data_IF_448262275861
#
_entry.id   IF_448262275861
#
_cell.length_a   1.000
_cell.length_b   1.000
_cell.length_c   1.000
_cell.angle_alpha   90.00
_cell.angle_beta   90.00
_cell.angle_gamma   90.00
#
_symmetry.space_group_name_H-M   'P 1'
#
loop_
_entity.id
_entity.type
_entity.pdbx_description
1 polymer ?
#
# COMPACT_ATOMS: atom_id res chain seq x y z
N UNK A 1 20.17 7.86 -34.09
CA UNK A 1 20.64 7.48 -32.70
C UNK A 1 21.76 8.06 -32.35
N UNK A 2 22.88 8.46 -32.55
CA UNK A 2 24.10 9.24 -32.55
C UNK A 2 23.90 10.46 -31.95
N UNK A 3 22.81 11.32 -33.11
CA UNK A 3 22.63 12.77 -32.75
C UNK A 3 21.84 12.96 -31.36
N UNK A 4 20.94 11.76 -31.46
CA UNK A 4 20.10 12.15 -30.19
C UNK A 4 21.06 12.09 -29.06
N UNK A 5 21.97 11.21 -28.44
CA UNK A 5 23.10 10.97 -27.95
C UNK A 5 23.93 12.33 -27.57
N UNK A 6 24.09 13.00 -28.92
CA UNK A 6 24.94 14.26 -28.10
C UNK A 6 24.08 14.87 -28.00
N UNK A 7 22.55 14.82 -28.43
CA UNK A 7 22.12 16.02 -27.60
C UNK A 7 21.86 16.11 -26.21
N UNK A 8 21.68 14.90 -25.74
CA UNK A 8 21.61 14.46 -24.11
C UNK A 8 22.87 14.71 -23.76
N UNK A 9 24.07 14.58 -24.16
CA UNK A 9 25.41 14.86 -23.94
C UNK A 9 25.36 16.63 -23.09
N UNK A 10 25.03 17.49 -24.47
CA UNK A 10 24.73 18.37 -24.35
C UNK A 10 23.74 19.38 -23.33
N UNK A 11 22.63 18.81 -22.99
CA UNK A 11 21.99 18.78 -22.19
C UNK A 11 22.63 18.27 -20.68
N UNK A 12 22.83 17.58 -20.31
CA UNK A 12 23.91 16.88 -19.14
C UNK A 12 24.68 17.90 -19.11
N UNK A 13 25.61 18.47 -19.83
CA UNK A 13 26.66 19.44 -19.95
C UNK A 13 25.90 20.83 -19.08
N UNK A 14 24.83 21.06 -19.57
CA UNK A 14 23.78 22.15 -19.05
C UNK A 14 23.78 22.07 -18.09
N UNK A 15 22.80 20.94 -17.82
CA UNK A 15 22.11 20.38 -16.03
C UNK A 15 23.04 20.83 -15.49
N UNK A 16 24.62 20.25 -15.26
CA UNK A 16 25.86 20.06 -14.80
C UNK A 16 26.39 21.71 -14.10
N UNK A 17 26.30 22.50 -15.18
CA UNK A 17 26.50 23.98 -15.00
C UNK A 17 25.49 24.82 -14.18
N UNK A 18 24.21 24.35 -14.40
CA UNK A 18 22.71 24.98 -13.75
C UNK A 18 23.32 24.47 -12.05
N UNK A 19 23.56 23.40 -12.16
CA UNK A 19 23.65 22.92 -10.86
C UNK A 19 24.80 23.43 -10.22
N UNK A 20 25.85 24.18 -10.82
CA UNK A 20 26.95 24.80 -10.17
C UNK A 20 26.47 25.53 -9.30
N UNK A 21 25.78 26.58 -10.28
CA UNK A 21 25.23 28.06 -10.24
C UNK A 21 23.87 28.13 -9.27
N UNK A 22 23.20 26.98 -9.27
CA UNK A 22 22.02 26.98 -8.21
C UNK A 22 22.03 26.90 -6.80
N UNK A 23 20.56 27.54 -6.11
CA UNK A 23 20.42 27.55 -5.20
C UNK A 23 20.35 26.32 -4.35
N UNK A 24 20.34 26.16 -3.47
CA UNK A 24 20.02 24.80 -2.57
C UNK A 24 18.81 24.18 -2.78
N UNK A 25 18.08 24.93 -2.77
CA UNK A 25 16.19 24.35 -3.01
C UNK A 25 16.45 23.58 -4.46
N UNK A 26 17.14 24.52 -5.54
CA UNK A 26 16.56 24.09 -6.58
C UNK A 26 17.79 23.01 -6.82
N UNK A 27 18.92 22.96 -6.30
CA UNK A 27 20.20 21.73 -6.42
C UNK A 27 19.41 20.53 -6.47
N UNK A 28 18.46 19.82 -5.60
CA UNK A 28 18.10 18.73 -4.87
C UNK A 28 17.13 17.94 -7.02
N UNK A 29 16.40 19.68 -7.58
CA UNK A 29 15.76 19.24 -8.49
C UNK A 29 16.84 18.73 -9.81
N UNK A 30 17.98 19.74 -9.79
CA UNK A 30 18.66 19.59 -10.60
C UNK A 30 19.02 18.23 -10.78
N UNK A 31 19.82 17.95 -9.84
CA UNK A 31 20.53 16.88 -9.65
C UNK A 31 19.27 15.35 -10.00
N UNK A 32 18.36 14.97 -9.86
CA UNK A 32 17.32 14.60 -10.35
C UNK A 32 17.30 14.81 -11.82
N UNK A 33 17.07 15.80 -12.80
CA UNK A 33 17.96 16.09 -13.98
C UNK A 33 18.93 15.83 -14.50
N UNK A 34 20.06 15.64 -13.79
CA UNK A 34 21.05 14.75 -14.06
C UNK A 34 21.16 13.39 -14.18
N UNK A 35 20.42 12.75 -13.10
CA UNK A 35 20.42 11.34 -12.60
C UNK A 35 20.07 10.89 -13.66
N UNK A 36 18.69 11.44 -14.65
CA UNK A 36 17.66 11.11 -15.39
C UNK A 36 18.16 11.36 -16.81
N UNK A 37 19.31 12.20 -17.42
CA UNK A 37 19.91 12.53 -18.48
C UNK A 37 21.05 10.95 -18.48
N UNK A 38 21.73 10.85 -17.20
CA UNK A 38 22.97 10.23 -16.85
C UNK A 38 22.40 8.70 -17.70
N UNK A 39 20.84 8.41 -16.76
CA UNK A 39 20.43 6.91 -17.48
C UNK A 39 19.87 7.16 -18.47
N UNK A 40 19.45 7.75 -19.13
CA UNK A 40 19.29 7.68 -20.82
C UNK A 40 20.53 7.85 -21.86
N UNK A 41 21.33 8.08 -20.87
CA UNK A 41 22.51 8.20 -22.30
C UNK A 41 23.07 6.70 -21.83
N UNK A 42 22.99 6.16 -20.61
CA UNK A 42 23.77 4.79 -20.49
C UNK A 42 23.02 3.56 -21.03
N UNK A 43 21.98 3.48 -21.58
CA UNK A 43 20.43 3.04 -21.89
C UNK A 43 20.82 3.55 -23.66
N UNK A 44 21.15 4.56 -24.04
CA UNK A 44 21.16 4.63 -25.87
C UNK A 44 22.63 4.29 -26.00
N UNK A 45 23.62 4.10 -25.16
CA UNK A 45 25.32 3.73 -25.68
C UNK A 45 25.36 2.21 -25.40
N UNK A 46 25.34 1.72 -26.46
CA UNK A 46 25.78 0.21 -27.01
C UNK A 46 26.44 -0.67 -25.97
N UNK A 47 26.70 -0.18 -24.82
CA UNK A 47 27.42 -0.78 -23.64
C UNK A 47 26.37 -1.13 -22.82
N UNK A 48 25.74 -2.04 -22.32
CA UNK A 48 25.13 -2.77 -21.32
C UNK A 48 25.01 -1.96 -20.30
N UNK A 49 23.89 -1.33 -19.43
CA UNK A 49 23.96 -0.68 -18.07
C UNK A 49 24.29 -1.75 -17.02
N UNK A 50 25.21 -0.80 -16.09
CA UNK A 50 25.74 -1.66 -15.25
C UNK A 50 24.76 -2.83 -14.48
N UNK A 51 24.78 -3.54 -13.08
CA UNK A 51 24.17 -3.83 -12.08
C UNK A 51 23.54 -3.20 -11.39
N UNK A 52 22.76 -2.39 -11.91
CA UNK A 52 21.48 -1.44 -11.10
C UNK A 52 20.70 -2.44 -10.34
N UNK A 53 20.77 -1.69 -8.96
CA UNK A 53 19.65 -3.14 -8.04
C UNK A 53 18.52 -2.33 -8.62
N UNK A 54 17.53 -3.53 -8.73
CA UNK A 54 16.28 -3.47 -9.76
C UNK A 54 15.03 -2.89 -8.12
N UNK A 55 13.85 -2.38 -8.91
CA UNK A 55 13.03 -1.85 -7.73
C UNK A 55 12.73 -3.00 -6.92
N UNK A 56 12.59 -4.13 -7.50
CA UNK A 56 12.11 -5.34 -6.71
C UNK A 56 12.49 -5.35 -5.37
N UNK A 57 13.77 -4.65 -5.16
CA UNK A 57 14.41 -5.16 -3.42
C UNK A 57 13.88 -3.77 -2.98
N UNK A 58 12.64 -2.62 -3.54
CA UNK A 58 12.23 -2.28 -2.89
C UNK A 58 10.28 -2.73 -2.46
N UNK A 59 10.01 -3.20 -3.43
CA UNK A 59 8.89 -3.77 -3.23
C UNK A 59 8.54 -4.65 -1.73
N UNK A 60 9.65 -5.61 -1.97
CA UNK A 60 9.51 -6.36 -1.15
C UNK A 60 9.05 -6.13 0.75
N UNK A 61 9.92 -5.14 0.54
CA UNK A 61 10.53 -4.59 1.74
C UNK A 61 9.29 -3.59 2.28
N UNK A 62 8.78 -2.90 1.80
CA UNK A 62 7.45 -1.56 1.55
C UNK A 62 6.16 -1.69 1.67
N UNK A 63 5.70 -3.19 0.62
CA UNK A 63 4.62 -3.68 0.36
C UNK A 63 4.45 -5.24 0.89
N UNK A 64 4.76 -5.94 1.38
CA UNK A 64 4.60 -7.19 1.80
C UNK A 64 4.21 -7.19 3.04
N UNK A 65 3.30 -7.52 3.45
CA UNK A 65 3.13 -7.98 5.21
C UNK A 65 3.10 -9.47 5.46
N UNK A 66 4.12 -9.67 6.22
CA UNK A 66 3.80 -10.95 6.61
C UNK A 66 2.69 -11.75 6.85
N UNK A 67 2.46 -12.75 6.79
CA UNK A 67 0.66 -13.53 7.24
C UNK A 67 0.94 -14.83 7.40
N UNK A 68 0.08 -15.34 7.89
CA UNK A 68 0.09 -16.49 7.59
C UNK A 68 -0.62 -17.20 7.03
N UNK A 69 -0.40 -17.94 6.26
CA UNK A 69 -0.74 -19.04 4.90
C UNK A 69 -2.54 -19.31 5.44
N UNK A 70 -2.10 -19.96 6.26
CA UNK A 70 -3.64 -21.09 6.81
C UNK A 70 -4.84 -20.06 6.90
N UNK A 71 -4.27 -19.13 7.70
CA UNK A 71 -5.27 -17.75 8.11
C UNK A 71 -6.15 -17.24 7.22
N UNK A 72 -5.16 -16.64 5.59
CA UNK A 72 -5.78 -16.29 4.23
C UNK A 72 -6.79 -17.76 4.04
N UNK A 73 -6.25 -18.63 3.85
CA UNK A 73 -6.77 -19.51 3.13
C UNK A 73 -8.03 -19.86 3.97
N UNK A 74 -8.26 -20.02 5.04
CA UNK A 74 -9.26 -19.75 6.48
C UNK A 74 -10.52 -18.89 5.46
N UNK A 75 -10.34 -17.78 5.74
CA UNK A 75 -10.95 -16.57 5.30
C UNK A 75 -11.27 -16.26 3.84
N UNK A 76 -10.68 -16.87 2.69
CA UNK A 76 -11.18 -16.71 1.58
C UNK A 76 -12.37 -17.93 1.43
N UNK A 77 -11.82 -19.66 2.02
CA UNK A 77 -12.96 -20.36 2.15
C UNK A 77 -14.14 -20.10 2.77
N UNK A 78 -14.51 -19.08 3.52
CA UNK A 78 -15.20 -18.81 4.29
C UNK A 78 -16.57 -17.40 3.68
N UNK A 79 -15.39 -16.74 2.64
CA UNK A 79 -16.13 -15.46 2.04
C UNK A 79 -16.19 -16.20 0.72
N UNK A 80 -15.31 -16.68 -0.16
CA UNK A 80 -15.61 -17.05 -1.94
C UNK A 80 -17.22 -17.24 -2.11
N UNK A 81 -17.97 -16.74 -3.28
CA UNK A 81 -18.43 -16.99 -3.96
C UNK A 81 -18.71 -18.32 -4.37
N UNK A 82 -20.07 -19.28 -3.91
CA UNK A 82 -20.37 -20.57 -4.52
C UNK A 82 -20.05 -20.67 -5.81
N UNK A 83 -18.91 -21.32 -6.44
CA UNK A 83 -19.07 -22.22 -7.85
C UNK A 83 -19.31 -23.14 -8.13
N UNK A 84 -20.08 -23.19 -9.12
CA UNK A 84 -20.79 -24.50 -9.69
C UNK A 84 -19.99 -25.98 -9.64
N UNK A 85 -18.25 -25.81 -10.02
CA UNK A 85 -17.40 -26.30 -9.94
C UNK A 85 -16.75 -26.90 -8.42
N UNK A 86 -16.99 -26.05 -7.75
CA UNK A 86 -16.57 -25.88 -6.37
C UNK A 86 -17.21 -26.91 -5.40
N UNK A 87 -16.84 -28.29 -5.18
CA UNK A 87 -17.38 -28.97 -4.33
C UNK A 87 -17.01 -29.17 -3.21
N UNK A 88 -16.02 -28.64 -2.42
CA UNK A 88 -15.52 -28.23 -1.23
C UNK A 88 -16.50 -27.77 -0.17
N UNK A 89 -16.43 -28.13 1.57
CA UNK A 89 -16.98 -27.30 2.34
C UNK A 89 -16.48 -26.01 2.52
N UNK A 90 -17.49 -25.14 2.80
CA UNK A 90 -16.64 -23.89 3.17
C UNK A 90 -16.20 -23.53 5.06
N UNK A 91 -15.12 -23.18 4.84
CA UNK A 91 -14.54 -23.21 6.50
C UNK A 91 -14.81 -21.75 6.89
N UNK A 92 -14.74 -22.22 8.52
CA UNK A 92 -14.86 -21.07 9.23
C UNK A 92 -16.30 -19.80 9.09
N UNK A 93 -17.08 -20.77 8.73
CA UNK A 93 -18.57 -20.17 8.34
C UNK A 93 -19.48 -19.84 9.90
N UNK A 94 -19.77 -18.85 9.78
CA UNK A 94 -20.59 -18.58 10.95
C UNK A 94 -22.17 -18.90 10.60
N UNK A 95 -22.38 -19.96 11.55
CA UNK A 95 -23.55 -20.35 11.71
C UNK A 95 -25.32 -19.39 12.31
N UNK A 96 -26.15 -19.65 11.54
CA UNK A 96 -27.36 -19.11 12.41
C UNK A 96 -27.33 -18.91 13.81
N UNK A 97 -27.06 -20.03 14.17
CA UNK A 97 -26.75 -19.85 15.56
C UNK A 97 -25.84 -19.21 16.61
N UNK A 98 -24.76 -19.14 15.88
CA UNK A 98 -23.77 -18.31 15.81
C UNK A 98 -24.20 -17.13 16.12
N UNK A 99 -24.66 -16.56 15.13
CA UNK A 99 -24.80 -15.24 15.05
C UNK A 99 -25.95 -14.72 16.09
N UNK A 100 -27.22 -15.50 16.26
CA UNK A 100 -28.05 -15.27 17.34
C UNK A 100 -27.21 -14.73 18.67
N UNK A 101 -25.85 -15.79 19.24
CA UNK A 101 -25.62 -15.76 19.92
C UNK A 101 -24.47 -14.80 20.47
N UNK A 102 -23.68 -14.17 19.14
CA UNK A 102 -22.78 -13.01 18.73
C UNK A 102 -24.10 -11.87 19.00
N UNK A 103 -24.89 -11.55 18.08
CA UNK A 103 -26.32 -10.30 18.66
C UNK A 103 -26.61 -10.43 19.90
N UNK A 104 -27.06 -11.47 20.15
CA UNK A 104 -27.67 -11.58 21.97
C UNK A 104 -26.67 -10.75 22.89
N UNK A 105 -24.78 -11.29 22.64
CA UNK A 105 -23.87 -10.53 23.31
C UNK A 105 -24.10 -9.47 23.18
N UNK A 106 -23.68 -9.04 21.52
CA UNK A 106 -24.12 -7.23 21.54
C UNK A 106 -24.80 -6.43 22.10
N UNK A 107 -26.30 -7.42 22.34
CA UNK A 107 -27.55 -6.81 22.85
C UNK A 107 -27.30 -6.07 24.52
N UNK A 108 -26.50 -6.86 25.06
CA UNK A 108 -26.34 -6.40 26.45
C UNK A 108 -25.30 -5.08 26.39
N UNK A 109 -24.60 -4.64 25.23
CA UNK A 109 -23.69 -3.41 25.61
C UNK A 109 -24.80 -2.08 24.91
N UNK A 110 -24.28 -0.93 25.77
CA UNK A 110 -24.89 -0.21 25.48
C UNK A 110 -24.51 0.43 24.28
N UNK A 111 -25.31 1.68 23.79
CA UNK A 111 -24.87 1.93 22.64
C UNK A 111 -23.73 2.65 21.93
N UNK A 112 -23.03 3.25 22.83
CA UNK A 112 -21.94 4.19 22.95
C UNK A 112 -20.15 2.91 23.30
N UNK A 113 -21.05 1.95 23.85
CA UNK A 113 -19.79 0.89 24.11
C UNK A 113 -19.81 -0.23 22.72
N UNK A 114 -21.01 -0.26 22.26
CA UNK A 114 -21.56 -1.21 20.78
C UNK A 114 -20.46 -0.28 20.04
N UNK A 115 -20.76 0.85 19.67
CA UNK A 115 -20.20 1.57 18.42
C UNK A 115 -18.71 1.93 18.82
N UNK A 116 -17.56 2.02 20.16
CA UNK A 116 -16.72 1.88 20.40
C UNK A 116 -16.01 0.21 19.90
N UNK A 117 -16.90 -1.18 20.46
CA UNK A 117 -16.81 -1.96 19.81
C UNK A 117 -16.39 -2.31 18.65
N UNK A 118 -17.39 -2.05 17.64
CA UNK A 118 -17.28 -2.15 16.47
C UNK A 118 -15.89 -1.58 15.40
N UNK A 119 -15.84 -0.05 16.19
CA UNK A 119 -14.44 0.89 15.86
C UNK A 119 -13.49 0.09 15.68
N UNK A 120 -13.61 -0.93 17.19
CA UNK A 120 -12.00 -1.13 17.35
C UNK A 120 -11.82 -2.68 16.75
N UNK A 121 -12.75 -3.65 17.15
CA UNK A 121 -13.32 -5.14 16.26
C UNK A 121 -13.80 -5.47 15.29
N UNK A 122 -14.39 -4.52 14.70
CA UNK A 122 -14.95 -4.55 13.24
C UNK A 122 -14.37 -4.21 12.13
N UNK A 123 -13.93 -2.25 12.14
CA UNK A 123 -12.91 -2.51 11.37
C UNK A 123 -11.84 -2.12 11.84
N UNK A 124 -10.71 -2.54 12.56
CA UNK A 124 -10.11 -2.83 12.80
C UNK A 124 -8.97 -1.49 13.24
N UNK A 125 -9.95 -0.24 13.46
CA UNK A 125 -8.82 1.41 13.85
C UNK A 125 -8.02 0.87 15.54
N UNK A 126 -7.15 1.69 15.27
CA UNK A 126 -6.16 1.29 16.61
C UNK A 126 -6.70 2.88 17.39
N UNK A 127 -6.69 2.40 19.08
CA UNK A 127 -6.86 3.52 20.08
C UNK A 127 -7.08 4.50 20.09
N UNK A 128 -6.30 5.33 19.19
CA UNK A 128 -5.88 6.28 19.09
C UNK A 128 -7.00 7.25 17.98
N UNK A 129 -6.72 6.05 16.85
CA UNK A 129 -7.85 6.23 15.90
C UNK A 129 -9.36 6.58 16.52
N UNK A 130 -9.99 5.32 17.16
CA UNK A 130 -11.16 5.27 18.26
C UNK A 130 -11.77 6.41 19.22
N UNK A 131 -10.46 6.50 20.02
CA UNK A 131 -10.64 7.60 20.56
C UNK A 131 -11.18 8.89 19.85
N UNK A 132 -9.87 9.49 18.87
CA UNK A 132 -10.36 10.81 17.91
C UNK A 132 -11.67 10.34 17.36
N UNK A 133 -12.31 9.48 16.75
CA UNK A 133 -13.57 9.30 16.19
C UNK A 133 -14.73 9.59 16.64
N UNK A 134 -14.51 8.85 18.24
CA UNK A 134 -15.72 8.83 18.76
C UNK A 134 -15.90 9.93 19.36
N UNK A 135 -14.96 11.07 19.91
CA UNK A 135 -14.73 12.28 20.92
C UNK A 135 -15.85 13.08 19.19
N UNK A 136 -15.47 13.13 17.99
CA UNK A 136 -16.05 14.16 17.03
C UNK A 136 -17.38 13.41 16.27
N UNK A 137 -17.41 12.44 16.63
CA UNK A 137 -18.76 11.56 15.41
C UNK A 137 -19.26 10.79 16.86
N UNK A 138 -20.45 11.04 17.53
CA UNK A 138 -20.52 9.48 18.46
C UNK A 138 -22.08 8.70 17.97
N UNK A 139 -22.33 8.95 16.83
CA UNK A 139 -23.20 8.28 15.83
C UNK A 139 -23.43 8.12 14.50
N UNK A 140 -21.80 7.93 13.87
CA UNK A 140 -21.77 7.89 12.57
C UNK A 140 -21.90 6.67 12.08
N UNK A 141 -21.71 5.55 12.65
CA UNK A 141 -21.76 3.89 12.26
C UNK A 141 -23.54 3.12 12.50
N UNK A 142 -24.04 3.70 11.51
CA UNK A 142 -25.43 2.59 11.35
C UNK A 142 -25.02 1.09 10.63
N UNK A 143 -25.07 -0.06 11.03
CA UNK A 143 -25.64 -1.17 10.31
C UNK A 143 -25.80 -1.00 8.83
#
# INVERSE_FOLDING_TARGET
MNDLVQEYKKSLKMARKMYDNAVEEDKKIIAGMISDLEFAIEWMEPSRPGNRRGIERRATYQREKPFDPLLIQKFFRSSEPVYEWDDHERESVITSWDRQRIEDALSALTAREHEVYLMSRGYGLTYSKTATTFVYHPVAFKP
#
